data_IF_875844846627
#
_entry.id   IF_875844846627
#
_cell.length_a   1.000
_cell.length_b   1.000
_cell.length_c   1.000
_cell.angle_alpha   90.00
_cell.angle_beta   90.00
_cell.angle_gamma   90.00
#
_symmetry.space_group_name_H-M   'P 1'
#
loop_
_entity.id
_entity.type
_entity.pdbx_description
1 polymer ?
#
# COMPACT_ATOMS: atom_id res chain seq x y z
N UNK A 1 -19.23 -2.12 -1.49
CA UNK A 1 -18.20 -1.86 -0.62
C UNK A 1 -17.30 -1.03 -0.95
N UNK A 2 -16.82 0.47 -0.88
CA UNK A 2 -15.83 1.47 -1.05
C UNK A 2 -14.77 0.92 -0.70
N UNK A 3 -13.83 1.60 -1.10
CA UNK A 3 -12.27 1.19 -0.73
C UNK A 3 -11.29 1.72 -1.42
N UNK A 4 -10.56 2.37 -0.56
CA UNK A 4 -9.34 3.28 -1.22
C UNK A 4 -7.84 2.92 -0.87
N UNK A 5 -7.44 3.21 -1.74
CA UNK A 5 -5.85 2.34 -2.08
C UNK A 5 -5.29 2.95 -2.18
N UNK A 6 -3.90 3.47 -1.48
CA UNK A 6 -3.15 4.69 -1.25
C UNK A 6 -1.91 4.13 -1.74
N UNK A 7 -0.68 4.39 -2.05
CA UNK A 7 0.55 4.48 -1.93
C UNK A 7 1.73 5.09 -2.00
N UNK A 8 2.75 4.84 -1.30
CA UNK A 8 3.74 6.03 -0.97
C UNK A 8 4.96 5.73 -0.09
N UNK A 9 5.64 6.09 0.00
CA UNK A 9 6.78 6.57 0.96
C UNK A 9 6.57 5.92 2.21
N UNK A 10 7.16 5.27 3.28
CA UNK A 10 6.44 4.78 4.23
C UNK A 10 7.88 5.68 5.26
N UNK A 11 6.81 6.48 6.44
CA UNK A 11 7.83 7.17 7.08
C UNK A 11 8.56 6.43 7.88
N UNK A 12 10.23 7.14 8.45
CA UNK A 12 10.89 6.20 8.91
C UNK A 12 10.45 6.29 10.67
N UNK A 13 9.45 6.79 11.17
CA UNK A 13 8.99 6.08 12.67
C UNK A 13 8.08 5.24 12.13
N UNK A 14 6.91 4.93 11.61
CA UNK A 14 5.85 4.06 11.08
C UNK A 14 7.28 3.04 10.46
N UNK A 15 7.79 3.13 10.29
CA UNK A 15 8.84 1.83 9.91
C UNK A 15 9.70 1.14 11.09
N UNK A 16 10.07 1.90 12.09
CA UNK A 16 10.30 1.42 13.35
C UNK A 16 9.24 0.45 14.16
N UNK A 17 7.90 1.22 14.32
CA UNK A 17 7.22 1.07 14.74
C UNK A 17 6.07 -0.13 13.93
N UNK A 18 6.49 -0.75 12.94
CA UNK A 18 5.46 -1.33 11.73
C UNK A 18 4.23 -1.66 12.47
N UNK A 19 4.29 -2.85 13.02
CA UNK A 19 3.66 -3.64 14.04
C UNK A 19 2.26 -3.10 14.94
N UNK A 20 2.52 -1.51 14.93
CA UNK A 20 2.03 -0.94 16.45
C UNK A 20 1.29 -0.09 15.31
N UNK A 21 1.09 -0.03 14.02
CA UNK A 21 0.60 1.30 13.63
C UNK A 21 -1.17 1.23 13.57
N UNK A 22 -1.66 2.07 13.98
CA UNK A 22 -3.31 1.98 14.21
C UNK A 22 -3.67 3.33 13.27
N UNK A 23 -3.60 3.99 12.44
CA UNK A 23 -3.79 5.14 11.61
C UNK A 23 -3.86 4.97 10.16
N UNK A 24 -4.35 4.32 9.31
CA UNK A 24 -3.70 4.00 7.51
C UNK A 24 -3.87 5.23 6.86
N UNK A 25 -4.10 6.68 7.44
CA UNK A 25 -3.69 7.80 6.64
C UNK A 25 -2.69 8.11 7.02
N UNK A 26 -1.62 7.54 8.53
CA UNK A 26 -0.26 8.07 8.79
C UNK A 26 0.74 7.29 8.81
N UNK A 27 0.71 6.08 7.79
CA UNK A 27 1.94 5.27 7.68
C UNK A 27 2.51 6.08 6.36
N UNK A 28 2.11 6.58 5.80
CA UNK A 28 2.96 7.12 4.29
C UNK A 28 3.17 8.90 4.50
N UNK A 29 4.35 9.01 3.64
CA UNK A 29 4.55 10.42 3.74
C UNK A 29 3.95 10.94 2.83
N UNK A 30 3.24 10.47 1.41
CA UNK A 30 2.25 10.89 0.58
C UNK A 30 1.33 9.96 0.55
N UNK A 31 -0.08 9.73 0.84
CA UNK A 31 -1.02 9.34 0.53
C UNK A 31 -1.97 9.34 -0.99
N UNK A 32 -0.72 9.02 -2.24
CA UNK A 32 -0.94 8.75 -3.44
C UNK A 32 -1.92 7.86 -3.87
N UNK A 33 -3.14 8.07 -4.24
CA UNK A 33 -4.41 6.96 -4.06
C UNK A 33 -3.71 6.18 -5.65
N UNK A 34 -4.11 4.81 -5.74
CA UNK A 34 -3.93 4.08 -6.71
C UNK A 34 -5.20 3.65 -7.25
N UNK A 35 -5.43 3.75 -8.53
CA UNK A 35 -6.58 4.10 -9.46
C UNK A 35 -7.04 2.77 -10.49
N UNK A 36 -8.43 2.99 -10.74
CA UNK A 36 -8.59 1.45 -11.00
C UNK A 36 -8.01 0.08 -10.64
N UNK A 37 -8.13 0.39 -9.28
CA UNK A 37 -8.29 -1.26 -8.34
C UNK A 37 -9.10 -1.54 -7.85
N UNK A 38 -9.58 -2.87 -7.52
CA UNK A 38 -10.90 -3.11 -6.91
C UNK A 38 -9.95 -3.41 -5.54
N UNK A 39 -10.66 -2.90 -4.61
CA UNK A 39 -10.46 -3.47 -3.18
C UNK A 39 -10.41 -4.90 -2.80
N UNK A 40 -11.24 -5.87 -3.53
CA UNK A 40 -11.26 -6.89 -3.32
C UNK A 40 -10.04 -7.79 -4.30
N UNK A 41 -9.64 -7.23 -5.23
CA UNK A 41 -8.64 -7.50 -6.63
C UNK A 41 -7.58 -7.46 -5.90
N UNK A 42 -7.30 -6.45 -5.00
CA UNK A 42 -6.35 -5.44 -4.16
C UNK A 42 -5.74 -6.63 -3.44
N UNK A 43 -7.00 -7.07 -2.24
CA UNK A 43 -6.65 -7.79 -1.31
C UNK A 43 -6.66 -9.51 -1.40
N UNK A 44 -7.19 -9.62 -2.79
CA UNK A 44 -6.06 -10.71 -3.39
C UNK A 44 -5.21 -11.24 -3.34
N UNK A 45 -4.63 -10.19 -4.38
CA UNK A 45 -3.15 -10.27 -5.09
C UNK A 45 -2.22 -9.78 -3.56
N UNK A 46 -2.58 -8.89 -3.20
CA UNK A 46 -1.88 -8.48 -2.10
C UNK A 46 -1.03 -9.81 -1.04
N UNK A 47 -2.28 -10.39 -0.27
CA UNK A 47 -1.14 -11.02 0.32
C UNK A 47 -0.72 -12.78 -0.60
N UNK A 48 -0.20 -12.68 -1.69
CA UNK A 48 0.39 -13.22 -2.64
C UNK A 48 1.71 -12.29 -2.95
N UNK A 49 1.04 -11.21 -3.06
CA UNK A 49 2.33 -10.08 -3.32
C UNK A 49 3.46 -9.40 -2.50
N UNK A 50 2.38 -9.30 -1.23
CA UNK A 50 3.47 -8.76 -0.14
C UNK A 50 3.70 -9.55 1.23
N UNK A 51 4.32 -9.76 1.72
CA UNK A 51 5.17 -10.66 3.10
C UNK A 51 4.91 -9.86 4.29
N UNK A 52 4.71 -8.33 4.24
CA UNK A 52 4.78 -7.59 5.78
C UNK A 52 2.97 -7.10 5.55
N UNK A 53 2.10 -7.79 5.98
CA UNK A 53 0.92 -7.16 6.22
C UNK A 53 0.70 -6.63 7.56
N UNK A 54 0.30 -5.36 7.97
CA UNK A 54 -0.27 -5.59 9.55
C UNK A 54 -1.48 -4.46 9.42
N UNK A 55 -2.42 -5.19 10.11
CA UNK A 55 -3.81 -4.62 10.21
C UNK A 55 -3.60 -3.11 11.08
N UNK A 56 -4.10 -1.97 10.35
CA UNK A 56 -4.29 -0.60 10.58
C UNK A 56 -5.48 -0.18 11.27
N UNK A 57 -6.33 -0.03 11.18
CA UNK A 57 -7.43 -0.23 11.40
C UNK A 57 -8.72 -1.75 10.79
N UNK A 58 -10.02 -1.50 11.28
CA UNK A 58 -10.99 -2.36 11.29
C UNK A 58 -10.78 -2.26 9.55
N UNK A 59 -10.82 -3.27 9.32
CA UNK A 59 -11.23 -3.80 7.51
C UNK A 59 -9.86 -2.58 6.52
N UNK A 60 -9.20 -2.08 7.90
CA UNK A 60 -7.65 -1.86 6.76
C UNK A 60 -6.65 -2.19 7.37
N UNK A 61 -5.77 -2.21 6.32
CA UNK A 61 -4.03 -2.93 6.08
C UNK A 61 -3.80 -2.24 5.38
N UNK A 62 -1.97 -2.25 6.04
CA UNK A 62 -1.05 -1.63 5.35
C UNK A 62 -0.09 -2.86 5.42
N UNK A 63 0.69 -3.08 3.95
CA UNK A 63 1.63 -3.77 3.28
C UNK A 63 2.76 -2.73 3.08
N UNK A 64 4.21 -3.90 3.61
CA UNK A 64 5.68 -2.94 3.08
C UNK A 64 5.75 -3.48 1.93
N UNK A 65 6.38 -2.84 0.90
CA UNK A 65 6.36 -3.22 -0.61
C UNK A 65 7.89 -2.35 -0.81
N UNK A 66 8.20 -3.07 -1.86
CA UNK A 66 9.74 -2.88 -2.61
C UNK A 66 8.59 -1.88 -4.34
N UNK A 67 9.71 -1.04 -5.10
CA UNK A 67 9.87 -1.14 -6.30
C UNK A 67 9.22 -2.01 -7.24
N UNK A 68 9.84 -2.88 -7.00
CA UNK A 68 9.78 -4.84 -8.45
C UNK A 68 8.42 -4.98 -7.90
N UNK A 69 7.83 -4.80 -6.29
CA UNK A 69 6.88 -5.71 -6.06
C UNK A 69 5.63 -5.18 -6.98
N UNK A 70 5.45 -3.29 -6.51
CA UNK A 70 4.56 -2.33 -7.19
C UNK A 70 4.65 -2.04 -8.83
N UNK A 71 5.72 -2.89 -9.22
CA UNK A 71 5.69 -2.98 -10.65
C UNK A 71 5.00 -3.95 -10.98
N UNK A 72 5.31 -4.95 -10.20
CA UNK A 72 4.54 -6.47 -10.31
C UNK A 72 2.92 -6.00 -10.43
N UNK A 73 2.70 -5.89 -8.89
CA UNK A 73 1.60 -4.87 -8.78
C UNK A 73 0.41 -4.51 -10.42
N UNK A 74 1.47 -3.19 -10.79
CA UNK A 74 0.70 -2.51 -11.56
C UNK A 74 0.71 -3.48 -13.33
N UNK A 75 1.57 -4.57 -13.43
CA UNK A 75 1.74 -5.19 -14.62
C UNK A 75 0.36 -6.53 -14.31
N UNK A 76 0.02 -6.88 -13.34
CA UNK A 76 -1.06 -7.81 -13.12
C UNK A 76 -2.35 -7.20 -12.96
N UNK A 77 -2.54 -6.27 -12.10
CA UNK A 77 -3.63 -5.99 -11.61
C UNK A 77 -4.35 -4.42 -12.81
N UNK A 78 -3.23 -4.33 -13.51
CA UNK A 78 -3.45 -3.43 -15.00
C UNK A 78 -3.83 -2.10 -14.24
N UNK A 79 -3.36 -1.73 -12.80
CA UNK A 79 -3.97 -0.77 -12.18
C UNK A 79 -2.61 0.62 -12.39
N UNK A 80 -3.53 1.87 -12.11
CA UNK A 80 -2.38 2.77 -12.08
C UNK A 80 -1.92 3.54 -11.16
N UNK A 81 -0.46 3.72 -11.11
CA UNK A 81 -0.15 4.06 -9.85
C UNK A 81 1.07 5.07 -10.43
N UNK A 82 0.32 6.75 -9.83
CA UNK A 82 1.44 7.43 -10.61
C UNK A 82 2.87 7.55 -9.95
N UNK A 83 3.38 8.53 -10.82
CA UNK A 83 5.29 8.22 -10.32
C UNK A 83 5.71 6.89 -9.79
N UNK A 84 5.60 6.03 -10.11
CA UNK A 84 6.08 4.67 -10.47
C UNK A 84 7.60 4.44 -11.02
N UNK A 85 7.77 5.51 -12.03
CA UNK A 85 9.29 5.25 -12.49
C UNK A 85 10.01 6.32 -11.85
N UNK A 86 9.38 7.43 -11.16
CA UNK A 86 10.37 8.23 -10.11
C UNK A 86 10.70 7.61 -8.50
N UNK A 87 10.17 6.11 -8.54
CA UNK A 87 10.49 5.74 -7.17
C UNK A 87 12.12 5.14 -6.92
N UNK A 88 12.55 5.94 -5.89
CA UNK A 88 13.40 5.63 -5.41
C UNK A 88 14.00 3.96 -5.19
N UNK A 89 14.95 3.37 -5.35
CA UNK A 89 14.83 1.85 -5.41
C UNK A 89 15.22 1.46 -3.82
N UNK A 90 16.19 2.56 -2.94
CA UNK A 90 17.11 2.52 -1.39
C UNK A 90 15.93 3.05 -0.45
N UNK A 91 14.48 3.32 -1.33
CA UNK A 91 13.58 3.54 0.03
C UNK A 91 12.61 2.73 0.54
N UNK A 92 11.98 2.82 1.26
CA UNK A 92 10.77 1.64 2.08
C UNK A 92 9.30 2.09 1.63
N UNK A 93 8.61 1.55 0.45
CA UNK A 93 6.95 2.01 -0.05
C UNK A 93 6.11 0.91 0.69
N UNK A 94 4.80 1.70 0.91
CA UNK A 94 4.65 1.21 1.54
C UNK A 94 2.54 1.29 0.49
N UNK A 95 1.82 0.26 0.99
CA UNK A 95 0.65 0.11 0.46
C UNK A 95 -0.19 -0.01 1.25
N UNK A 96 -1.13 1.18 1.53
CA UNK A 96 -2.43 1.33 2.56
C UNK A 96 -3.90 0.98 1.63
N UNK A 97 -4.43 0.13 2.34
CA UNK A 97 -5.74 -0.70 1.95
C UNK A 97 -6.69 0.20 3.19
N UNK A 98 -7.84 0.56 2.88
CA UNK A 98 -8.76 1.24 3.81
C UNK A 98 -10.29 0.93 2.64
N UNK A 99 -11.08 -0.08 3.98
CA UNK A 99 -12.52 -0.16 3.77
C UNK A 99 -13.03 1.42 4.28
N UNK A 100 -13.84 1.37 3.47
CA UNK A 100 -14.91 2.72 3.56
C UNK A 100 -16.08 2.07 3.73
N UNK A 101 -16.55 2.19 4.92
CA UNK A 101 -17.90 1.77 5.06
C UNK A 101 -19.46 2.72 4.92
#
# INVERSE_FOLDING_TARGET
MMSSIFYGEIKEDKLKTWSENRNPYDILVENNRVERLGGWDFLFIAKDLFTDEVQVDWGSFAYKCTCKQLQKLVSEMKCEIPKIQELDPDKAYGIVFIEES
#
